data_IF_229679828344
#
_entry.id   IF_229679828344
#
_cell.length_a   1.000
_cell.length_b   1.000
_cell.length_c   1.000
_cell.angle_alpha   90.00
_cell.angle_beta   90.00
_cell.angle_gamma   90.00
#
_symmetry.space_group_name_H-M   'P 1'
#
loop_
_entity.id
_entity.type
_entity.pdbx_description
1 polymer ?
#
# COMPACT_ATOMS: atom_id res chain seq x y z
N UNK A 1 -50.11 37.63 8.39
CA UNK A 1 -50.61 38.16 9.74
C UNK A 1 -52.07 37.78 9.78
N UNK A 2 -52.25 36.96 9.73
CA UNK A 2 -53.45 36.17 10.11
C UNK A 2 -53.13 35.11 11.28
N UNK A 3 -53.35 36.11 12.77
CA UNK A 3 -54.07 34.76 14.04
C UNK A 3 -55.55 34.07 14.47
N UNK A 4 -55.74 32.91 14.61
CA UNK A 4 -57.29 32.86 15.18
C UNK A 4 -56.59 31.24 16.29
N UNK A 5 -56.04 31.24 17.39
CA UNK A 5 -57.05 30.88 18.67
C UNK A 5 -57.90 30.40 18.21
N UNK A 6 -58.76 29.05 18.54
CA UNK A 6 -58.67 28.28 19.99
C UNK A 6 -58.61 27.23 20.36
N UNK A 7 -58.16 26.67 21.82
CA UNK A 7 -58.95 26.04 22.97
C UNK A 7 -60.44 25.10 22.73
N UNK A 8 -60.20 23.95 23.30
CA UNK A 8 -60.80 23.05 24.36
C UNK A 8 -61.14 21.77 23.84
N UNK A 9 -60.84 20.53 24.50
CA UNK A 9 -61.11 20.03 25.55
C UNK A 9 -60.50 19.31 26.38
N UNK A 10 -60.60 19.39 27.86
CA UNK A 10 -60.17 17.77 28.55
C UNK A 10 -61.52 17.20 28.78
N UNK A 11 -61.00 15.79 28.59
CA UNK A 11 -61.95 14.62 29.36
C UNK A 11 -60.50 13.58 29.90
N UNK A 12 -60.71 13.50 30.87
CA UNK A 12 -60.10 12.78 31.93
C UNK A 12 -60.58 11.61 31.60
N UNK A 13 -59.91 9.96 31.28
CA UNK A 13 -60.01 8.80 31.95
C UNK A 13 -58.77 8.01 31.98
N UNK A 14 -58.36 7.61 33.17
CA UNK A 14 -57.47 6.53 33.54
C UNK A 14 -58.16 5.03 33.15
N UNK A 15 -57.32 4.59 32.28
CA UNK A 15 -56.78 2.90 32.47
C UNK A 15 -56.10 2.51 31.41
N UNK A 16 -55.25 1.91 32.31
CA UNK A 16 -53.84 0.52 31.83
C UNK A 16 -53.64 0.23 30.89
N UNK A 17 -52.20 0.04 30.69
CA UNK A 17 -51.06 -0.90 30.15
C UNK A 17 -51.78 -1.52 28.68
N UNK A 18 -51.10 -1.49 27.80
CA UNK A 18 -50.89 -2.39 27.08
C UNK A 18 -49.23 -2.02 25.89
N UNK A 19 -47.96 -2.56 25.67
CA UNK A 19 -47.28 -2.30 24.89
C UNK A 19 -48.02 -2.32 23.53
N UNK A 20 -46.98 -2.29 22.40
CA UNK A 20 -46.34 -2.73 21.49
C UNK A 20 -45.53 -1.23 20.41
N UNK A 21 -44.81 -0.91 19.88
CA UNK A 21 -43.94 -0.45 19.26
C UNK A 21 -44.45 -0.47 17.93
N UNK A 22 -44.78 0.90 16.98
CA UNK A 22 -44.52 1.21 15.70
C UNK A 22 -44.87 2.73 15.41
N UNK A 23 -44.21 3.94 15.82
CA UNK A 23 -44.49 5.26 14.94
C UNK A 23 -43.53 5.31 14.06
N UNK A 24 -44.34 5.13 12.96
CA UNK A 24 -43.13 5.58 11.97
C UNK A 24 -43.11 7.09 11.91
N UNK A 25 -42.41 7.90 11.35
CA UNK A 25 -41.51 9.12 11.08
C UNK A 25 -40.27 8.66 10.82
N UNK A 26 -39.75 8.86 9.58
CA UNK A 26 -40.26 10.54 8.35
C UNK A 26 -38.97 10.58 7.55
N UNK A 27 -39.70 10.20 6.08
CA UNK A 27 -39.00 10.78 5.28
C UNK A 27 -39.38 12.17 5.06
N UNK A 28 -38.17 12.76 5.69
CA UNK A 28 -37.23 14.20 5.09
C UNK A 28 -36.17 14.43 5.84
N UNK A 29 -35.27 14.88 4.83
CA UNK A 29 -34.24 16.33 5.35
C UNK A 29 -32.59 15.37 5.66
N UNK A 30 -32.18 15.82 4.46
CA UNK A 30 -30.68 16.24 5.18
C UNK A 30 -29.45 15.76 6.39
N UNK A 31 -28.20 14.88 5.74
CA UNK A 31 -27.62 15.38 4.64
C UNK A 31 -27.01 14.04 3.91
N UNK A 32 -27.31 14.33 2.61
CA UNK A 32 -25.58 13.52 2.07
C UNK A 32 -24.63 14.12 1.99
N UNK A 33 -23.55 14.15 2.69
CA UNK A 33 -22.28 14.30 2.68
C UNK A 33 -22.49 13.01 0.98
N UNK A 34 -22.72 13.87 0.15
CA UNK A 34 -22.07 12.96 -1.73
C UNK A 34 -20.90 12.40 -0.78
N UNK A 35 -20.75 10.97 -0.58
CA UNK A 35 -19.29 10.63 -0.49
C UNK A 35 -18.39 10.74 -2.18
N UNK A 36 -17.35 11.88 -1.92
CA UNK A 36 -16.27 11.59 -3.10
C UNK A 36 -15.52 10.66 -3.18
N UNK A 37 -16.20 9.30 -2.83
CA UNK A 37 -15.34 7.70 -3.83
C UNK A 37 -16.31 7.06 -4.75
N UNK A 38 -15.44 7.90 -5.76
CA UNK A 38 -15.56 6.88 -6.68
C UNK A 38 -15.15 5.90 -6.00
N UNK A 39 -15.80 4.15 -7.20
CA UNK A 39 -15.16 2.67 -6.43
C UNK A 39 -13.68 2.23 -6.30
N UNK A 40 -12.77 3.49 -6.82
CA UNK A 40 -11.16 2.74 -6.55
C UNK A 40 -10.77 4.43 -4.97
N UNK A 41 -10.65 5.36 -5.35
CA UNK A 41 -10.39 6.14 -4.44
C UNK A 41 -11.42 6.11 -3.28
N UNK A 42 -12.13 5.48 -3.02
CA UNK A 42 -12.56 5.43 -1.90
C UNK A 42 -12.52 4.27 -0.91
N UNK A 43 -11.13 3.68 -1.31
CA UNK A 43 -10.12 2.60 -0.09
C UNK A 43 -9.79 3.56 0.76
N UNK A 44 -9.62 4.66 1.18
CA UNK A 44 -8.90 5.25 1.51
C UNK A 44 -9.82 5.64 3.23
N UNK A 45 -9.68 5.67 4.34
CA UNK A 45 -10.32 7.00 4.66
C UNK A 45 -9.98 8.19 5.08
N UNK A 46 -10.32 8.77 5.55
CA UNK A 46 -10.21 10.46 5.69
C UNK A 46 -9.10 10.40 7.49
N UNK A 47 -9.87 9.53 7.95
CA UNK A 47 -8.72 9.87 9.28
C UNK A 47 -7.20 9.26 9.15
N UNK A 48 -7.07 8.40 8.22
CA UNK A 48 -6.02 7.73 8.09
C UNK A 48 -4.66 8.76 6.83
N UNK A 49 -5.68 9.64 5.90
CA UNK A 49 -4.98 10.42 5.22
C UNK A 49 -4.96 12.39 5.35
N UNK A 50 -5.46 12.59 6.58
CA UNK A 50 -5.67 13.65 7.41
C UNK A 50 -3.93 14.36 7.84
N UNK A 51 -3.83 13.17 8.64
CA UNK A 51 -2.51 13.68 9.19
C UNK A 51 -1.05 14.23 8.24
N UNK A 52 -1.10 13.20 6.76
CA UNK A 52 -0.52 13.79 5.68
C UNK A 52 -0.78 14.94 4.91
N UNK A 53 -2.42 15.17 4.29
CA UNK A 53 -2.42 16.33 4.06
C UNK A 53 -3.55 17.39 4.05
N UNK A 54 -3.93 16.82 5.70
CA UNK A 54 -4.51 18.01 6.25
C UNK A 54 -6.28 17.56 5.41
N UNK A 55 -7.30 18.78 6.30
CA UNK A 55 -8.56 18.43 5.62
C UNK A 55 -8.10 18.17 3.88
N UNK A 56 -8.91 17.27 3.78
CA UNK A 56 -9.34 17.08 2.41
C UNK A 56 -10.49 17.78 1.77
N UNK A 57 -9.72 18.28 0.44
CA UNK A 57 -10.42 19.50 -0.19
C UNK A 57 -10.72 19.00 -1.66
N UNK A 58 -10.21 17.92 -2.04
CA UNK A 58 -10.98 17.19 -3.72
C UNK A 58 -10.04 16.02 -3.59
N UNK A 59 -10.90 14.99 -4.23
CA UNK A 59 -10.12 14.16 -4.53
C UNK A 59 -10.50 13.51 -6.27
N UNK A 60 -9.62 13.30 -6.66
CA UNK A 60 -9.28 12.52 -8.71
C UNK A 60 -9.26 11.59 -8.78
N UNK A 61 -9.97 10.56 -9.09
CA UNK A 61 -9.75 9.31 -9.70
C UNK A 61 -9.28 9.59 -11.05
N UNK A 62 -8.12 9.11 -11.92
CA UNK A 62 -7.56 9.12 -13.21
C UNK A 62 -7.91 7.75 -13.84
N UNK A 63 -8.26 8.18 -14.84
CA UNK A 63 -8.63 6.69 -15.93
C UNK A 63 -7.35 5.61 -15.70
N UNK A 64 -7.25 4.91 -16.14
CA UNK A 64 -6.21 3.82 -16.18
C UNK A 64 -5.67 3.17 -15.18
N UNK A 65 -5.53 1.89 -14.64
CA UNK A 65 -4.90 0.80 -13.97
C UNK A 65 -5.62 0.39 -12.78
N UNK A 66 -4.81 -0.27 -12.11
CA UNK A 66 -5.68 -1.32 -10.93
C UNK A 66 -6.31 0.39 -9.63
N UNK A 67 -5.45 1.06 -9.74
CA UNK A 67 -5.70 2.18 -8.53
C UNK A 67 -4.89 3.51 -9.50
N UNK A 68 -5.12 5.14 -9.41
CA UNK A 68 -4.49 5.67 -9.25
C UNK A 68 -5.54 6.82 -8.94
N UNK A 69 -5.13 7.23 -8.30
CA UNK A 69 -6.04 8.14 -7.35
C UNK A 69 -4.84 9.72 -6.65
N UNK A 70 -5.73 10.67 -6.45
CA UNK A 70 -4.96 12.03 -6.39
C UNK A 70 -5.93 12.22 -5.47
N UNK A 71 -5.44 12.39 -4.02
CA UNK A 71 -6.08 13.68 -2.52
C UNK A 71 -5.26 14.65 -2.26
N UNK A 72 -6.38 15.79 -2.69
CA UNK A 72 -5.93 17.04 -2.50
C UNK A 72 -6.08 17.44 -1.08
N UNK A 73 -5.34 18.34 -0.40
CA UNK A 73 -5.48 18.40 1.13
C UNK A 73 -5.27 19.85 1.18
N UNK A 74 -5.45 20.40 2.40
CA UNK A 74 -4.81 21.65 2.91
C UNK A 74 -3.26 22.05 2.55
N UNK A 75 -2.30 20.91 3.07
CA UNK A 75 -0.96 20.97 3.40
C UNK A 75 -0.33 20.21 2.01
N UNK A 76 -0.99 19.33 1.45
CA UNK A 76 -0.34 18.50 0.08
C UNK A 76 -1.40 18.13 -0.83
N UNK A 77 -0.64 17.66 -2.14
CA UNK A 77 -1.47 16.53 -2.96
C UNK A 77 -0.28 15.16 -2.51
N UNK A 78 -1.29 14.14 -2.25
CA UNK A 78 -1.41 12.54 -2.01
C UNK A 78 -1.26 12.02 -3.22
N UNK A 79 -0.43 11.47 -4.11
CA UNK A 79 -1.06 10.52 -5.38
C UNK A 79 -0.48 9.18 -4.74
N UNK A 80 -1.36 8.21 -5.73
CA UNK A 80 -1.68 6.86 -5.13
C UNK A 80 -2.06 5.95 -6.23
N UNK A 81 -0.72 5.00 -6.41
CA UNK A 81 -0.64 4.07 -7.89
C UNK A 81 -0.71 2.55 -7.42
N UNK A 82 -0.94 1.93 -8.19
CA UNK A 82 -0.77 0.42 -8.22
C UNK A 82 -0.80 0.37 -9.45
N UNK A 83 0.16 -0.93 -9.78
CA UNK A 83 0.40 -1.56 -11.04
C UNK A 83 0.64 -3.14 -10.95
N UNK A 84 -0.03 -3.75 -11.80
CA UNK A 84 0.11 -5.53 -11.70
C UNK A 84 1.71 -5.66 -12.50
N UNK A 85 2.68 -4.79 -12.87
CA UNK A 85 4.25 -5.25 -13.51
C UNK A 85 4.73 -3.36 -12.78
N UNK A 86 5.12 -3.73 -11.60
CA UNK A 86 5.64 -3.09 -10.83
C UNK A 86 7.01 -2.50 -11.47
N UNK A 87 7.59 -3.60 -11.61
CA UNK A 87 9.01 -2.92 -12.65
C UNK A 87 8.84 -2.47 -13.75
N UNK A 88 7.68 -2.33 -14.30
CA UNK A 88 7.98 -1.14 -15.15
C UNK A 88 7.12 0.22 -15.12
N UNK A 89 6.94 0.03 -13.62
CA UNK A 89 6.10 1.03 -13.10
C UNK A 89 7.12 1.75 -12.68
N UNK A 90 7.96 1.18 -11.55
CA UNK A 90 9.06 1.55 -10.87
C UNK A 90 10.36 1.42 -11.00
N UNK A 91 10.88 0.64 -12.06
CA UNK A 91 11.94 0.67 -12.35
C UNK A 91 12.65 1.76 -12.94
N UNK A 92 13.67 1.97 -13.25
CA UNK A 92 14.11 3.34 -13.90
C UNK A 92 16.03 3.14 -14.62
N UNK A 93 15.89 3.09 -15.55
CA UNK A 93 17.17 3.11 -16.61
C UNK A 93 16.88 1.69 -17.03
N UNK A 94 15.95 0.77 -17.02
CA UNK A 94 16.21 -0.29 -17.31
C UNK A 94 16.31 -1.67 -16.03
N UNK A 95 16.82 -1.31 -15.07
CA UNK A 95 16.46 -1.76 -13.78
C UNK A 95 15.01 -2.43 -13.51
N UNK A 96 14.76 -3.20 -12.58
CA UNK A 96 13.78 -3.80 -11.75
C UNK A 96 13.67 -2.70 -10.91
N UNK A 97 12.29 -2.73 -10.55
CA UNK A 97 11.32 -2.34 -9.38
C UNK A 97 12.64 -2.59 -8.15
N UNK A 98 12.62 -3.48 -7.36
CA UNK A 98 13.80 -3.58 -6.05
C UNK A 98 15.20 -2.90 -6.55
N UNK A 99 15.98 -3.01 -7.93
CA UNK A 99 17.62 -2.61 -7.32
C UNK A 99 17.04 -1.17 -7.83
N UNK A 100 16.30 -0.70 -8.27
CA UNK A 100 15.65 0.61 -8.68
C UNK A 100 15.54 1.43 -7.12
N UNK A 101 14.80 0.82 -6.14
CA UNK A 101 13.87 1.42 -5.07
C UNK A 101 16.08 1.32 -3.93
N UNK A 102 15.82 0.18 -3.99
CA UNK A 102 17.31 -0.48 -2.79
C UNK A 102 18.44 0.58 -3.21
N UNK A 103 18.68 0.83 -4.47
CA UNK A 103 19.58 2.37 -5.07
C UNK A 103 19.45 3.36 -4.50
N UNK A 104 18.09 3.67 -4.29
CA UNK A 104 17.12 5.04 -3.86
C UNK A 104 17.48 5.43 -2.61
N UNK A 105 17.15 4.47 -1.55
CA UNK A 105 16.76 4.40 -0.37
C UNK A 105 17.62 3.75 0.43
N UNK A 106 18.66 3.61 -0.64
CA UNK A 106 20.18 2.90 0.15
C UNK A 106 20.32 1.31 0.91
N UNK A 107 19.13 1.09 0.86
CA UNK A 107 18.78 -0.37 1.64
C UNK A 107 18.55 -1.13 0.96
N UNK A 108 17.92 -2.25 1.22
CA UNK A 108 17.22 -3.91 0.46
C UNK A 108 15.53 -3.48 0.93
N UNK A 109 15.35 -2.62 1.58
CA UNK A 109 13.56 -2.47 1.69
C UNK A 109 13.80 -3.36 3.14
N UNK A 110 12.44 -3.21 3.94
CA UNK A 110 11.29 -3.49 4.88
C UNK A 110 10.88 -5.07 4.64
N UNK A 111 11.32 -5.69 4.80
CA UNK A 111 10.80 -7.34 4.67
C UNK A 111 9.08 -6.55 5.52
N UNK A 112 8.06 -7.45 4.95
CA UNK A 112 7.25 -7.99 5.99
C UNK A 112 6.99 -9.41 6.07
N UNK A 113 6.76 -9.60 7.60
CA UNK A 113 6.86 -11.06 7.97
C UNK A 113 5.66 -11.75 7.37
N UNK A 114 5.91 -12.82 6.86
CA UNK A 114 4.91 -14.02 6.70
C UNK A 114 4.42 -13.61 5.32
N UNK A 115 5.02 -13.05 4.49
CA UNK A 115 5.06 -12.27 2.91
C UNK A 115 6.07 -12.46 2.37
N UNK A 116 5.87 -12.15 0.93
CA UNK A 116 6.78 -11.73 -0.24
C UNK A 116 7.13 -10.17 0.05
N UNK A 117 6.46 -9.44 0.64
CA UNK A 117 6.60 -8.40 0.16
C UNK A 117 7.82 -7.45 0.70
N UNK A 118 8.04 -6.35 0.32
CA UNK A 118 8.97 -5.35 0.77
C UNK A 118 8.19 -3.96 0.22
N UNK A 119 8.81 -2.83 1.70
CA UNK A 119 8.32 -1.93 1.64
C UNK A 119 9.83 -0.37 1.40
N UNK A 120 9.88 0.28 0.87
CA UNK A 120 10.60 0.98 0.06
C UNK A 120 10.51 2.64 0.69
N UNK A 121 10.59 3.14 1.44
CA UNK A 121 10.27 4.71 1.71
C UNK A 121 11.22 5.53 1.79
N UNK A 122 11.37 6.64 1.13
CA UNK A 122 12.95 7.93 1.53
C UNK A 122 11.72 9.10 1.32
N UNK A 123 12.25 10.29 1.44
CA UNK A 123 12.47 11.63 0.71
C UNK A 123 13.28 11.79 -0.48
N UNK A 124 12.51 12.93 -1.00
CA UNK A 124 13.33 13.36 -1.94
C UNK A 124 13.18 14.83 -2.19
N UNK A 125 13.91 15.37 -2.70
CA UNK A 125 14.07 16.72 -2.83
C UNK A 125 15.09 17.50 -1.46
N UNK A 126 16.28 17.54 -1.87
CA UNK A 126 17.40 18.27 -0.96
C UNK A 126 17.65 19.90 -2.05
N UNK A 127 17.42 20.99 -1.35
CA UNK A 127 18.02 22.21 -1.46
C UNK A 127 17.20 23.44 -2.15
N UNK A 128 16.03 23.34 -2.66
CA UNK A 128 15.15 24.53 -3.00
C UNK A 128 13.70 24.16 -3.57
N UNK A 129 13.90 22.65 -3.67
CA UNK A 129 12.23 22.67 -4.34
C UNK A 129 11.28 21.78 -3.32
N UNK A 130 10.29 22.12 -3.03
CA UNK A 130 9.50 21.37 -1.78
C UNK A 130 9.79 19.72 -1.64
N UNK A 131 9.84 19.29 -0.73
CA UNK A 131 10.84 18.22 -0.68
C UNK A 131 9.27 16.92 -0.42
N UNK A 132 9.67 15.91 -1.32
CA UNK A 132 8.44 15.00 -1.42
C UNK A 132 8.82 13.21 -0.60
N UNK A 133 7.71 13.20 0.03
CA UNK A 133 7.93 11.79 1.05
C UNK A 133 7.36 10.45 -0.53
N UNK A 134 7.84 9.77 -0.05
CA UNK A 134 7.48 8.47 -1.05
C UNK A 134 7.63 7.18 -0.02
N UNK A 135 6.49 6.40 0.10
CA UNK A 135 6.58 5.25 0.02
C UNK A 135 5.95 3.63 -0.89
N UNK A 136 6.74 2.79 -0.83
CA UNK A 136 6.48 1.69 -2.18
C UNK A 136 6.33 0.48 -1.57
N UNK A 137 5.14 -0.46 -1.68
CA UNK A 137 4.87 -2.09 -1.31
C UNK A 137 5.21 -2.41 -2.47
N UNK A 138 5.95 -3.89 -2.39
CA UNK A 138 5.74 -4.52 -3.53
C UNK A 138 5.93 -5.94 -3.15
N UNK A 139 4.75 -6.56 -4.23
CA UNK A 139 4.97 -8.08 -3.82
C UNK A 139 5.28 -8.36 -5.19
N UNK A 140 6.43 -9.53 -5.53
CA UNK A 140 6.51 -10.03 -6.38
C UNK A 140 6.46 -9.01 -7.28
N UNK A 141 5.50 -9.74 -8.71
CA UNK A 141 5.46 -8.49 -9.90
C UNK A 141 4.85 -7.35 -9.60
N UNK A 142 3.89 -7.42 -8.50
CA UNK A 142 2.77 -6.41 -8.45
C UNK A 142 3.48 -5.36 -7.41
N UNK A 143 2.43 -3.89 -7.44
CA UNK A 143 3.32 -2.94 -6.60
C UNK A 143 2.18 -2.09 -6.33
N UNK A 144 2.64 -1.03 -5.25
CA UNK A 144 1.67 0.47 -4.71
C UNK A 144 2.66 1.14 -4.18
N UNK A 145 2.32 2.22 -4.27
CA UNK A 145 2.82 3.39 -4.24
C UNK A 145 2.03 4.22 -3.56
N UNK A 146 2.71 5.40 -2.93
CA UNK A 146 1.79 6.77 -2.38
C UNK A 146 2.82 7.56 -2.04
N UNK A 147 2.91 8.75 -2.31
CA UNK A 147 3.80 9.97 -2.72
C UNK A 147 2.92 11.24 -2.28
N UNK A 148 3.41 12.34 -1.99
CA UNK A 148 3.25 13.34 -1.98
C UNK A 148 3.86 14.44 -3.26
N UNK A 149 3.30 15.38 -3.35
CA UNK A 149 3.28 16.29 -4.46
C UNK A 149 3.27 17.36 -4.02
N UNK A 150 4.27 18.50 -3.58
CA UNK A 150 3.69 19.69 -3.24
C UNK A 150 3.48 19.87 -1.53
N UNK A 151 4.32 18.83 -1.03
CA UNK A 151 4.55 18.83 0.17
C UNK A 151 4.81 20.24 1.22
N UNK A 152 4.54 21.26 1.42
CA UNK A 152 5.22 22.26 2.08
C UNK A 152 5.97 21.80 2.96
N UNK A 153 6.02 20.87 4.03
CA UNK A 153 6.06 20.41 5.62
C UNK A 153 6.65 19.19 5.44
N UNK A 154 6.76 18.60 3.90
CA UNK A 154 6.66 17.04 4.31
C UNK A 154 8.48 16.49 4.98
N UNK A 155 8.55 15.53 5.91
CA UNK A 155 9.50 15.42 6.84
C UNK A 155 9.29 13.79 7.33
N UNK A 156 10.53 13.62 7.69
CA UNK A 156 10.83 11.79 7.98
C UNK A 156 9.59 11.21 8.36
N UNK A 157 8.33 11.84 9.50
CA UNK A 157 7.20 11.78 10.07
C UNK A 157 6.39 11.66 8.72
N UNK A 158 6.16 12.26 7.54
CA UNK A 158 5.45 12.15 6.79
C UNK A 158 5.89 10.71 6.07
N UNK A 159 7.38 10.31 5.91
CA UNK A 159 7.48 9.15 5.67
C UNK A 159 6.95 7.82 5.89
N UNK A 160 7.08 8.10 7.15
CA UNK A 160 6.87 7.13 8.22
C UNK A 160 5.00 6.64 8.15
N UNK A 161 3.96 7.79 7.90
CA UNK A 161 3.02 7.86 7.85
C UNK A 161 2.83 7.09 6.24
N UNK A 162 3.12 7.68 5.75
CA UNK A 162 3.26 7.08 4.01
C UNK A 162 3.29 5.38 4.19
N UNK A 163 4.44 5.15 4.68
CA UNK A 163 4.78 3.77 5.09
C UNK A 163 3.75 2.72 5.69
N UNK A 164 3.11 3.10 6.55
CA UNK A 164 2.10 2.68 7.19
C UNK A 164 1.10 2.92 6.52
N UNK A 165 0.78 3.37 5.94
CA UNK A 165 -0.70 3.72 5.13
C UNK A 165 -0.41 2.52 3.87
N UNK A 166 0.77 2.30 3.00
CA UNK A 166 0.73 1.47 2.34
C UNK A 166 0.94 0.38 2.79
N UNK A 167 1.23 0.10 3.62
CA UNK A 167 1.51 -1.66 4.74
C UNK A 167 -0.27 -2.01 4.64
N UNK A 168 -1.09 -1.07 5.37
CA UNK A 168 -2.29 -1.31 5.73
C UNK A 168 -3.14 -1.43 4.42
N UNK A 169 -2.88 -0.77 3.57
CA UNK A 169 -3.71 -1.09 2.16
C UNK A 169 -3.44 -1.72 1.31
N UNK A 170 -2.32 -1.87 1.00
CA UNK A 170 -2.15 -2.99 -0.21
C UNK A 170 -2.70 -4.42 -0.03
N UNK A 171 -3.05 -4.80 1.06
CA UNK A 171 -3.59 -6.29 0.95
C UNK A 171 -5.02 -6.12 -0.08
N UNK A 172 -5.95 -4.83 0.32
CA UNK A 172 -6.96 -4.57 -0.56
C UNK A 172 -7.11 -3.99 -2.06
N UNK A 173 -5.70 -2.93 -1.71
CA UNK A 173 -5.20 -2.83 -3.23
C UNK A 173 -5.08 -3.99 -4.54
N UNK A 174 -4.46 -4.84 -3.86
CA UNK A 174 -3.53 -5.95 -4.40
C UNK A 174 -4.40 -7.02 -4.39
N UNK A 175 -5.61 -7.26 -3.87
CA UNK A 175 -6.64 -7.95 -3.84
C UNK A 175 -6.74 -8.86 -4.88
N UNK A 176 -6.95 -9.91 -5.55
CA UNK A 176 -7.50 -10.24 -6.97
C UNK A 176 -6.11 -10.07 -7.47
N UNK A 177 -4.89 -9.43 -7.69
CA UNK A 177 -3.97 -9.28 -8.50
C UNK A 177 -2.72 -10.46 -8.92
N UNK A 178 -3.44 -11.02 -9.84
CA UNK A 178 -2.45 -12.87 -10.28
C UNK A 178 -1.16 -12.61 -9.60
N UNK A 179 0.08 -11.01 -10.69
CA UNK A 179 0.85 -11.47 -10.50
C UNK A 179 2.01 -11.03 -9.29
N UNK A 180 0.75 -10.99 -8.09
CA UNK A 180 1.80 -10.70 -6.72
C UNK A 180 2.73 -11.84 -6.42
N UNK A 181 2.58 -13.18 -6.37
CA UNK A 181 3.80 -14.22 -5.87
C UNK A 181 4.15 -14.67 -6.75
N UNK A 182 3.95 -14.16 -8.24
CA UNK A 182 4.95 -13.99 -9.39
C UNK A 182 6.67 -13.96 -9.33
N UNK A 183 7.11 -14.94 -9.55
CA UNK A 183 8.91 -14.02 -9.78
C UNK A 183 9.16 -12.91 -10.10
N UNK A 184 9.52 -12.08 -9.59
CA UNK A 184 9.73 -10.76 -10.64
C UNK A 184 10.89 -11.75 -11.59
N UNK A 185 11.56 -12.15 -11.51
CA UNK A 185 12.51 -12.84 -12.79
C UNK A 185 13.72 -11.65 -13.02
N UNK A 186 14.14 -11.55 -14.28
CA UNK A 186 14.78 -10.61 -14.97
C UNK A 186 13.93 -9.54 -15.55
N UNK A 187 14.57 -8.48 -15.57
CA UNK A 187 13.27 -7.09 -15.96
C UNK A 187 13.53 -7.20 -17.30
N UNK A 188 12.24 -7.50 -18.21
CA UNK A 188 11.86 -7.17 -19.44
C UNK A 188 12.44 -6.56 -20.78
N UNK A 189 12.99 -5.91 -20.21
CA UNK A 189 14.01 -4.42 -20.99
C UNK A 189 15.59 -4.63 -21.01
N UNK A 190 15.56 -5.21 -20.61
CA UNK A 190 17.36 -5.86 -20.31
C UNK A 190 17.44 -7.42 -20.32
N UNK A 191 17.14 -8.13 -21.08
CA UNK A 191 17.32 -9.55 -21.51
C UNK A 191 18.68 -9.95 -20.62
N UNK A 192 19.55 -9.50 -20.30
CA UNK A 192 20.72 -10.11 -19.64
C UNK A 192 21.21 -9.89 -18.88
N UNK A 193 20.35 -9.24 -17.72
CA UNK A 193 20.23 -9.26 -16.39
C UNK A 193 19.56 -10.59 -15.51
N UNK A 194 21.03 -11.16 -15.79
CA UNK A 194 20.45 -12.88 -15.39
C UNK A 194 21.56 -13.09 -13.91
N UNK A 195 19.93 -13.55 -13.18
CA UNK A 195 19.96 -14.08 -11.66
C UNK A 195 21.37 -14.73 -11.65
N UNK A 196 22.06 -14.95 -10.58
CA UNK A 196 23.41 -15.97 -10.25
C UNK A 196 22.39 -16.77 -10.12
N UNK A 197 22.82 -18.10 -10.86
CA UNK A 197 22.07 -19.57 -10.52
C UNK A 197 22.85 -20.46 -9.99
N UNK A 198 21.94 -20.24 -8.77
CA UNK A 198 22.68 -21.06 -7.54
C UNK A 198 22.20 -22.41 -7.77
N UNK A 199 23.19 -23.19 -8.72
CA UNK A 199 23.30 -24.65 -8.77
C UNK A 199 22.93 -25.09 -7.37
N UNK A 200 22.28 -26.28 -7.75
CA UNK A 200 22.31 -27.27 -6.15
C UNK A 200 23.63 -27.90 -5.77
N UNK A 201 24.38 -27.54 -4.67
CA UNK A 201 25.52 -28.44 -4.24
C UNK A 201 25.14 -29.69 -4.57
N UNK A 202 25.03 -30.94 -5.48
CA UNK A 202 24.74 -31.63 -5.62
C UNK A 202 26.20 -33.11 -5.70
N UNK A 203 26.96 -33.03 -4.88
CA UNK A 203 28.31 -34.17 -5.17
C UNK A 203 28.05 -34.71 -3.45
N UNK A 204 26.87 -35.33 -3.37
CA UNK A 204 26.63 -36.54 -2.40
C UNK A 204 26.64 -37.76 -2.67
N UNK A 205 27.61 -38.40 -3.66
CA UNK A 205 27.14 -39.82 -3.57
C UNK A 205 28.28 -40.79 -2.94
N UNK A 206 28.05 -41.07 -1.91
CA UNK A 206 28.54 -41.76 -0.77
C UNK A 206 28.68 -43.50 -1.20
N UNK A 207 29.60 -43.86 -0.47
CA UNK A 207 29.74 -45.51 -0.64
C UNK A 207 30.95 -45.90 -0.81
N UNK A 208 32.01 -46.94 -0.47
CA UNK A 208 32.36 -47.27 0.81
C UNK A 208 33.14 -48.38 0.87
N UNK A 209 34.34 -48.17 2.13
CA UNK A 209 35.03 -49.86 2.62
C UNK A 209 36.22 -50.18 1.38
N UNK A 210 37.50 -50.23 2.01
CA UNK A 210 38.09 -51.17 2.63
C UNK A 210 39.42 -51.62 2.93
N UNK A 211 40.37 -51.53 3.52
CA UNK A 211 41.23 -51.87 4.07
C UNK A 211 42.44 -51.57 3.91
N UNK A 212 43.51 -51.09 5.26
CA UNK A 212 45.03 -51.01 4.94
C UNK A 212 45.60 -52.74 5.17
N UNK A 213 46.57 -53.15 4.51
CA UNK A 213 48.11 -53.07 4.91
C UNK A 213 49.21 -52.69 4.62
N UNK A 214 49.85 -52.23 5.14
CA UNK A 214 51.23 -52.42 5.41
C UNK A 214 52.54 -52.74 4.26
N UNK A 215 52.97 -52.01 4.34
CA UNK A 215 54.95 -52.70 4.24
C UNK A 215 55.78 -51.51 4.03
N UNK A 216 56.94 -52.03 4.15
CA UNK A 216 57.98 -50.63 4.28
C UNK A 216 58.82 -50.32 3.49
N UNK A 217 59.92 -49.39 3.30
CA UNK A 217 61.13 -49.08 2.33
C UNK A 217 61.52 -47.86 2.24
N UNK A 218 62.24 -47.54 3.04
CA UNK A 218 63.29 -46.38 3.14
C UNK A 218 64.78 -47.19 1.88
N UNK A 219 65.69 -46.27 1.76
CA UNK A 219 66.11 -44.81 1.75
C UNK A 219 66.85 -44.37 0.51
N UNK A 220 66.98 -43.21 0.15
CA UNK A 220 68.35 -42.80 -0.66
C UNK A 220 68.14 -42.55 -1.99
N UNK A 221 68.27 -40.90 -2.04
CA UNK A 221 69.92 -40.63 -2.59
C UNK A 221 70.02 -39.15 -2.25
#
# INVERSE_FOLDING_TARGET
MYEYSSRCSQHGMRLVLAAVLAISACCAGACSHDSVAGPYCGLFSEEDVDPIVGRVEDVKERAHGLLNCDIRGERALLTVYAAEDSWTAFGRGGNNAFTTLEAITGGDGREIPGTDARVFSHMSGGGTEDPNAYAYWLEGRAGFAMYTVIAEDADESTVAALEELVIKYAPQVLDGVASRTADPGPNRYIPDASVPSGGPSADGTAASSAAEPTSAGSPGQ
#
